data_IF_535687234449
#
_entry.id   IF_535687234449
#
_cell.length_a   1.000
_cell.length_b   1.000
_cell.length_c   1.000
_cell.angle_alpha   90.00
_cell.angle_beta   90.00
_cell.angle_gamma   90.00
#
_symmetry.space_group_name_H-M   'P 1'
#
loop_
_entity.id
_entity.type
_entity.pdbx_description
1 polymer ?
#
# COMPACT_ATOMS: atom_id res chain seq x y z
N UNK A 1 7.99 -5.03 -8.78
CA UNK A 1 8.04 -3.96 -7.69
C UNK A 1 7.70 -5.30 -6.53
N UNK A 2 8.13 -5.66 -5.38
CA UNK A 2 7.63 -6.11 -4.63
C UNK A 2 6.93 -5.18 -3.41
N UNK A 3 6.13 -4.98 -2.52
CA UNK A 3 5.55 -4.11 -1.37
C UNK A 3 5.25 -5.11 -0.30
N UNK A 4 5.85 -4.66 1.15
CA UNK A 4 5.30 -5.86 1.70
C UNK A 4 4.69 -4.77 3.12
N UNK A 5 3.87 -5.23 4.00
CA UNK A 5 3.28 -4.33 4.99
C UNK A 5 2.30 -5.39 5.93
N UNK A 6 2.39 -4.94 6.83
CA UNK A 6 1.35 -5.73 7.80
C UNK A 6 -0.50 -6.10 7.54
N UNK A 7 -0.61 -4.38 6.55
CA UNK A 7 -1.97 -4.47 6.11
C UNK A 7 -1.76 -4.11 4.67
N UNK A 8 -3.13 -3.92 3.55
CA UNK A 8 -2.96 -2.90 2.80
C UNK A 8 -4.63 -2.50 2.73
N UNK A 9 -5.13 -1.24 2.40
CA UNK A 9 -6.68 -0.94 2.14
C UNK A 9 -6.87 -1.68 0.81
N UNK A 10 -8.03 -1.65 0.82
CA UNK A 10 -8.80 -2.04 -0.56
C UNK A 10 -8.08 -0.80 -1.55
N UNK A 11 -7.94 -2.04 -2.65
CA UNK A 11 -6.63 -0.86 -3.78
C UNK A 11 -5.55 -0.50 -3.89
N UNK A 12 -5.32 -0.88 -2.76
CA UNK A 12 -3.71 -0.08 -2.40
C UNK A 12 -2.35 -0.25 -3.00
N UNK A 13 -2.42 -1.53 -3.34
CA UNK A 13 -0.87 -1.54 -4.16
C UNK A 13 -0.83 -1.35 -5.45
N UNK A 14 -2.47 -1.50 -6.45
CA UNK A 14 -3.03 -1.39 -7.27
C UNK A 14 -2.90 0.18 -7.76
N UNK A 15 -2.87 1.33 -6.48
CA UNK A 15 -2.73 2.37 -6.76
C UNK A 15 -1.52 2.94 -6.53
N UNK A 16 -0.46 2.18 -5.54
CA UNK A 16 1.09 2.33 -5.42
C UNK A 16 1.51 2.54 -6.96
N UNK A 17 1.38 1.22 -7.99
CA UNK A 17 1.55 1.51 -9.04
C UNK A 17 1.17 1.77 -10.10
N UNK A 18 0.04 2.87 -10.35
CA UNK A 18 -0.64 3.89 -10.54
C UNK A 18 -0.09 5.20 -10.34
N UNK A 19 0.74 5.10 -9.03
CA UNK A 19 1.28 6.68 -8.73
C UNK A 19 2.53 6.90 -9.35
N UNK A 20 3.15 5.34 -9.58
CA UNK A 20 4.78 4.84 -9.78
C UNK A 20 4.80 4.90 -11.13
N UNK A 21 3.70 4.83 -12.18
CA UNK A 21 3.94 4.53 -13.83
C UNK A 21 4.16 5.48 -14.86
N UNK A 22 3.77 6.94 -14.21
CA UNK A 22 3.54 8.03 -15.08
C UNK A 22 5.58 8.38 -14.47
N UNK A 23 5.52 8.24 -13.41
CA UNK A 23 6.73 8.85 -13.28
C UNK A 23 7.67 8.30 -13.74
N UNK A 24 7.68 6.66 -13.99
CA UNK A 24 8.72 5.37 -15.06
C UNK A 24 8.60 6.37 -16.07
N UNK A 25 7.25 6.67 -16.66
CA UNK A 25 6.98 7.49 -18.12
C UNK A 25 7.56 8.85 -18.56
N UNK A 26 8.50 9.34 -17.51
CA UNK A 26 8.58 11.09 -17.17
C UNK A 26 7.27 11.64 -18.09
N UNK A 27 6.02 11.13 -17.72
CA UNK A 27 4.96 12.06 -17.40
C UNK A 27 4.93 12.92 -16.14
N UNK A 28 5.15 12.60 -15.47
CA UNK A 28 5.13 13.24 -14.13
C UNK A 28 6.77 12.85 -13.08
N UNK A 29 6.63 13.95 -12.47
CA UNK A 29 8.01 14.57 -11.62
C UNK A 29 8.31 13.63 -10.59
N UNK A 30 9.76 13.06 -10.23
CA UNK A 30 10.22 12.13 -9.24
C UNK A 30 9.31 12.62 -7.82
N UNK A 31 9.18 13.96 -7.45
CA UNK A 31 8.48 14.52 -6.26
C UNK A 31 6.96 14.49 -6.44
N UNK A 32 6.28 13.84 -7.18
CA UNK A 32 4.77 13.52 -7.49
C UNK A 32 3.80 12.64 -6.75
N UNK A 33 4.81 11.27 -6.16
CA UNK A 33 4.37 10.86 -5.57
C UNK A 33 4.40 10.90 -3.91
N UNK A 34 5.36 12.30 -3.81
CA UNK A 34 4.97 12.48 -2.31
C UNK A 34 3.96 13.64 -2.21
N UNK A 35 4.00 14.05 -3.18
CA UNK A 35 2.92 15.21 -2.86
C UNK A 35 1.27 14.44 -2.66
N UNK A 36 1.26 13.61 -3.81
CA UNK A 36 -0.08 12.53 -3.59
C UNK A 36 -0.28 11.52 -1.99
N UNK A 37 0.96 11.75 -1.21
CA UNK A 37 0.94 11.20 0.19
C UNK A 37 0.42 12.21 0.81
N UNK A 38 0.94 13.68 1.02
CA UNK A 38 0.83 14.33 1.84
C UNK A 38 -0.80 14.88 1.67
N UNK A 39 -1.49 14.80 0.67
CA UNK A 39 -2.40 15.61 0.52
C UNK A 39 -3.77 14.78 1.37
N UNK A 40 -3.47 12.98 1.83
CA UNK A 40 -4.36 12.72 2.61
C UNK A 40 -5.67 12.58 2.63
N UNK A 41 -5.96 12.44 1.16
CA UNK A 41 -7.27 12.22 0.90
C UNK A 41 -7.05 11.39 -0.83
N UNK A 42 -8.08 10.92 -1.37
CA UNK A 42 -7.96 10.17 -2.54
C UNK A 42 -7.83 11.18 -3.81
N UNK A 43 -6.33 11.23 -4.68
CA UNK A 43 -6.23 11.79 -5.29
C UNK A 43 -6.74 11.22 -6.99
N UNK A 44 -7.60 11.91 -7.76
CA UNK A 44 -8.43 11.61 -9.12
C UNK A 44 -6.92 11.39 -10.30
N UNK A 45 -6.43 11.91 -10.38
CA UNK A 45 -4.98 12.38 -11.14
C UNK A 45 -4.34 10.70 -10.52
N UNK A 46 -4.60 10.05 -9.83
CA UNK A 46 -4.11 8.28 -9.52
C UNK A 46 -4.70 7.26 -10.63
N UNK A 47 -4.56 6.68 -11.23
CA UNK A 47 -5.10 5.39 -12.17
C UNK A 47 -5.03 4.29 -11.04
N UNK A 48 -6.21 3.32 -10.84
CA UNK A 48 -6.04 2.20 -10.21
C UNK A 48 -5.99 1.47 -11.33
N UNK A 49 -4.46 0.66 -11.01
CA UNK A 49 -4.15 0.07 -12.23
C UNK A 49 -4.70 -1.66 -12.43
N UNK A 50 -5.18 -2.06 -13.16
CA UNK A 50 -5.81 -3.34 -13.69
C UNK A 50 -5.58 -4.35 -12.62
N UNK A 51 -6.53 -5.30 -11.51
CA UNK A 51 -5.76 -6.39 -10.78
C UNK A 51 -4.97 -7.87 -11.52
N UNK A 52 -5.28 -7.91 -12.50
CA UNK A 52 -4.95 -9.01 -12.86
C UNK A 52 -3.06 -9.46 -12.89
N UNK A 53 -2.19 -8.53 -12.98
CA UNK A 53 -0.57 -8.79 -12.79
C UNK A 53 -0.38 -8.50 -11.66
N UNK A 54 -1.56 -8.51 -10.16
CA UNK A 54 -1.07 -8.46 -9.20
C UNK A 54 -1.16 -10.10 -8.80
N UNK A 55 -0.09 -10.27 -7.96
CA UNK A 55 -0.02 -11.60 -7.17
C UNK A 55 0.07 -11.73 -5.92
N UNK A 56 0.19 -11.88 -4.77
CA UNK A 56 0.58 -12.83 -3.68
C UNK A 56 1.64 -13.36 -3.26
N UNK A 57 2.81 -12.67 -2.78
CA UNK A 57 3.80 -13.49 -3.48
C UNK A 57 4.17 -14.12 -1.55
N UNK A 58 3.95 -13.82 -0.94
CA UNK A 58 4.18 -14.54 0.46
C UNK A 58 3.02 -13.89 1.97
N UNK A 59 3.21 -14.56 2.85
CA UNK A 59 2.39 -13.95 3.61
C UNK A 59 3.66 -14.88 4.69
N UNK A 60 4.12 -13.92 5.61
CA UNK A 60 4.99 -13.97 6.86
C UNK A 60 3.95 -14.82 8.00
N UNK A 61 4.10 -15.26 8.69
CA UNK A 61 3.36 -16.15 9.71
C UNK A 61 4.77 -16.01 10.89
N UNK A 62 4.85 -15.54 12.34
CA UNK A 62 5.78 -15.10 13.29
C UNK A 62 5.96 -17.01 14.00
N UNK A 63 6.56 -16.66 14.83
CA UNK A 63 6.83 -18.25 16.23
C UNK A 63 5.84 -18.45 16.21
N UNK A 64 4.82 -19.88 16.71
CA UNK A 64 4.01 -19.08 17.64
C UNK A 64 3.76 -19.22 18.97
N UNK A 65 4.64 -18.67 19.46
CA UNK A 65 4.81 -18.34 21.04
C UNK A 65 4.48 -16.54 20.69
N UNK A 66 4.44 -15.84 19.44
CA UNK A 66 4.26 -14.39 19.40
C UNK A 66 3.06 -14.45 18.35
N UNK A 67 2.21 -14.88 18.50
CA UNK A 67 0.84 -15.32 17.59
C UNK A 67 -0.20 -14.74 18.49
N UNK A 68 -0.27 -14.83 19.81
CA UNK A 68 -1.14 -13.98 20.65
C UNK A 68 -0.53 -12.37 20.64
N UNK A 69 0.07 -12.06 20.49
CA UNK A 69 0.86 -11.04 20.31
C UNK A 69 0.11 -10.25 19.18
N UNK A 70 0.71 -10.89 17.72
CA UNK A 70 0.70 -10.62 16.47
C UNK A 70 -1.30 -10.62 16.71
N UNK A 71 -1.54 -11.16 17.37
CA UNK A 71 -3.56 -10.65 16.77
C UNK A 71 -3.89 -10.04 17.57
N UNK A 72 -3.52 -9.27 19.12
CA UNK A 72 -3.80 -8.24 19.75
C UNK A 72 -3.77 -7.10 18.54
N UNK A 73 -2.26 -7.17 18.47
CA UNK A 73 -1.75 -5.92 17.30
C UNK A 73 -2.45 -5.64 16.24
N UNK A 74 -2.88 -6.60 15.41
CA UNK A 74 -3.76 -6.52 13.97
C UNK A 74 -5.23 -6.34 14.61
N UNK A 75 -5.84 -6.50 15.63
CA UNK A 75 -7.44 -5.86 15.98
C UNK A 75 -7.41 -4.67 16.63
N UNK A 76 -5.87 -4.04 17.34
CA UNK A 76 -5.90 -2.81 17.80
C UNK A 76 -6.63 -1.99 16.63
N UNK A 77 -8.05 -1.17 17.47
CA UNK A 77 -8.64 -0.09 16.93
C UNK A 77 -7.89 1.59 17.02
N UNK A 78 -7.11 1.83 15.85
CA UNK A 78 -6.90 3.22 15.90
C UNK A 78 -7.32 4.07 16.04
N UNK A 79 -7.22 5.09 17.16
CA UNK A 79 -7.72 6.61 16.93
C UNK A 79 -7.06 7.42 16.35
N UNK A 80 -7.39 8.21 15.75
CA UNK A 80 -6.92 9.87 15.64
C UNK A 80 -7.19 10.74 16.21
N UNK A 81 -6.18 10.71 17.78
CA UNK A 81 -6.34 11.76 18.67
C UNK A 81 -4.97 13.05 18.34
#
# INVERSE_FOLDING_TARGET
MTVQADAFCPSMVRALVGVRLPVGEGRRPMTWPGQVLSKGEKDSAVTVMPAFPLVLEEVGYPPEEEWASRQRETRAVRSLD
#
